data_IF_153824670291
#
_entry.id   IF_153824670291
#
_cell.length_a   1.000
_cell.length_b   1.000
_cell.length_c   1.000
_cell.angle_alpha   90.00
_cell.angle_beta   90.00
_cell.angle_gamma   90.00
#
_symmetry.space_group_name_H-M   'P 1'
#
loop_
_entity.id
_entity.type
_entity.pdbx_description
1 polymer ?
#
# COMPACT_ATOMS: atom_id res chain seq x y z
N UNK A 1 -41.37 -2.27 37.63
CA UNK A 1 -40.20 -2.25 37.87
C UNK A 1 -39.98 -3.83 37.31
N UNK A 2 -39.65 -3.12 35.55
CA UNK A 2 -39.20 -4.79 34.79
C UNK A 2 -38.35 -4.46 33.62
N UNK A 3 -37.04 -4.98 33.62
CA UNK A 3 -36.19 -5.15 32.76
C UNK A 3 -36.69 -5.43 31.26
N UNK A 4 -36.33 -3.65 30.78
CA UNK A 4 -35.57 -4.02 28.99
C UNK A 4 -34.01 -4.42 28.50
N UNK A 5 -33.83 -5.34 28.55
CA UNK A 5 -32.60 -5.80 27.74
C UNK A 5 -32.73 -5.15 26.23
N UNK A 6 -31.81 -4.17 25.73
CA UNK A 6 -31.18 -4.16 24.85
C UNK A 6 -30.54 -4.95 24.31
N UNK A 7 -30.90 -5.79 23.63
CA UNK A 7 -29.88 -6.77 22.79
C UNK A 7 -29.16 -5.69 21.42
N UNK A 8 -27.39 -5.44 21.95
CA UNK A 8 -26.54 -4.87 21.21
C UNK A 8 -26.05 -5.87 20.52
N UNK A 9 -26.88 -6.29 19.06
CA UNK A 9 -26.29 -6.82 18.44
C UNK A 9 -24.96 -6.54 17.44
N UNK A 10 -23.66 -6.88 17.93
CA UNK A 10 -22.06 -7.04 17.16
C UNK A 10 -22.73 -8.00 16.15
N UNK A 11 -22.19 -6.92 14.89
CA UNK A 11 -21.66 -7.34 13.41
C UNK A 11 -20.72 -7.84 13.52
N UNK A 12 -20.25 -8.71 13.10
CA UNK A 12 -18.67 -9.03 12.37
C UNK A 12 -17.82 -8.00 11.88
N UNK A 13 -16.96 -7.39 12.90
CA UNK A 13 -15.94 -6.65 12.67
C UNK A 13 -14.80 -7.22 12.59
N UNK A 14 -13.91 -6.89 10.96
CA UNK A 14 -12.89 -7.92 10.54
C UNK A 14 -11.74 -7.78 11.86
N UNK A 15 -11.44 -8.93 11.82
CA UNK A 15 -9.88 -9.25 12.78
C UNK A 15 -8.51 -8.63 12.10
N UNK A 16 -8.54 -8.51 10.86
CA UNK A 16 -6.95 -7.85 10.81
C UNK A 16 -6.83 -6.63 10.75
N UNK A 17 -6.75 -6.26 12.80
CA UNK A 17 -6.30 -5.33 13.39
C UNK A 17 -4.84 -6.04 13.64
N UNK A 18 -3.29 -4.85 13.48
CA UNK A 18 -2.48 -4.38 14.26
C UNK A 18 -1.36 -4.07 13.71
N UNK A 19 -0.85 -3.17 14.64
CA UNK A 19 0.42 -2.96 14.81
C UNK A 19 1.94 -3.24 14.03
N UNK A 20 1.92 -1.45 13.34
CA UNK A 20 3.59 -1.67 12.71
C UNK A 20 4.61 -2.34 13.96
N UNK A 21 5.55 -3.37 12.72
CA UNK A 21 6.87 -3.33 13.91
C UNK A 21 6.59 -5.00 13.75
N UNK A 22 6.23 -6.24 13.48
CA UNK A 22 5.99 -7.27 13.94
C UNK A 22 7.01 -7.77 12.78
N UNK A 23 8.11 -8.51 13.50
CA UNK A 23 9.09 -9.37 12.27
C UNK A 23 8.86 -10.29 11.32
N UNK A 24 8.50 -10.17 9.84
CA UNK A 24 8.33 -10.49 8.84
C UNK A 24 9.01 -11.40 8.12
N UNK A 25 8.69 -12.59 7.93
CA UNK A 25 9.42 -13.65 7.46
C UNK A 25 9.66 -13.00 6.08
N UNK A 26 10.70 -12.90 5.13
CA UNK A 26 11.02 -12.76 4.06
C UNK A 26 10.54 -13.51 2.90
N UNK A 27 10.67 -15.04 3.10
CA UNK A 27 10.41 -16.00 2.60
C UNK A 27 8.97 -16.48 2.42
N UNK A 28 8.12 -15.39 3.50
CA UNK A 28 6.73 -15.65 3.50
C UNK A 28 5.52 -14.61 2.97
N UNK A 29 6.70 -13.35 3.09
CA UNK A 29 6.39 -12.28 2.26
C UNK A 29 6.27 -11.49 0.69
N UNK A 30 5.36 -11.24 0.26
CA UNK A 30 5.42 -10.76 -0.98
C UNK A 30 5.49 -8.79 -0.94
N UNK A 31 6.41 -8.27 -1.20
CA UNK A 31 6.28 -7.02 -1.47
C UNK A 31 5.77 -6.01 -2.88
N UNK A 32 5.16 -5.24 -2.79
CA UNK A 32 4.36 -4.55 -3.83
C UNK A 32 4.66 -3.20 -3.46
N UNK A 33 5.64 -2.48 -4.85
CA UNK A 33 6.47 -1.48 -4.64
C UNK A 33 6.77 -1.11 -5.71
N UNK A 34 7.18 0.70 -5.85
CA UNK A 34 7.11 1.49 -6.88
C UNK A 34 8.96 0.84 -7.69
N UNK A 35 8.68 0.48 -8.70
CA UNK A 35 9.72 -0.14 -9.89
C UNK A 35 11.12 1.08 -9.81
N UNK A 36 10.86 2.09 -9.38
CA UNK A 36 12.07 3.08 -9.24
C UNK A 36 12.42 3.40 -7.68
N UNK A 37 11.75 2.78 -6.61
CA UNK A 37 12.45 2.97 -5.41
C UNK A 37 13.57 2.46 -5.20
N UNK A 38 14.25 2.60 -4.22
CA UNK A 38 15.99 2.42 -3.99
C UNK A 38 15.84 1.69 -2.75
N UNK A 39 15.15 0.44 -2.33
CA UNK A 39 14.52 0.33 -0.95
C UNK A 39 15.83 -1.12 0.08
N UNK A 40 16.17 -0.79 1.18
CA UNK A 40 17.47 -1.24 1.65
C UNK A 40 16.84 -2.67 1.88
N UNK A 41 16.50 -3.58 1.33
CA UNK A 41 15.28 -4.56 1.79
C UNK A 41 15.75 -5.41 2.81
N UNK A 42 17.22 -5.87 3.03
CA UNK A 42 17.87 -6.35 4.57
C UNK A 42 17.85 -5.32 5.87
N UNK A 43 17.94 -3.86 4.88
CA UNK A 43 17.70 -3.26 6.70
C UNK A 43 16.06 -3.21 7.10
N UNK A 44 15.38 -3.13 6.21
CA UNK A 44 14.08 -3.52 6.40
C UNK A 44 13.27 -4.72 6.94
N UNK A 45 14.07 -5.81 6.75
CA UNK A 45 13.04 -6.99 7.10
C UNK A 45 13.04 -7.84 6.31
N UNK A 46 13.15 -7.22 5.49
CA UNK A 46 12.84 -8.03 4.27
C UNK A 46 13.61 -9.11 3.36
N UNK A 47 14.77 -9.10 3.48
CA UNK A 47 16.02 -9.95 3.02
C UNK A 47 16.55 -10.82 4.29
N UNK A 48 16.46 -12.09 3.97
CA UNK A 48 17.38 -12.85 5.17
C UNK A 48 18.97 -13.66 3.91
N UNK A 49 19.77 -13.69 4.62
CA UNK A 49 20.90 -14.19 3.91
C UNK A 49 21.20 -13.92 2.64
N UNK A 50 20.86 -12.62 2.37
CA UNK A 50 21.34 -12.00 0.83
C UNK A 50 19.93 -12.31 0.16
N UNK A 51 19.09 -13.15 0.47
CA UNK A 51 17.54 -13.63 -0.64
C UNK A 51 16.90 -12.81 -0.35
N UNK A 52 16.02 -11.43 -0.73
CA UNK A 52 14.66 -11.00 -0.99
C UNK A 52 13.44 -11.84 -0.86
N UNK A 53 12.90 -11.04 -0.44
CA UNK A 53 11.63 -11.48 -0.59
C UNK A 53 10.87 -10.99 -1.87
N UNK A 54 9.63 -12.18 -2.13
CA UNK A 54 9.01 -12.39 -3.94
C UNK A 54 8.61 -10.65 -4.02
N UNK A 55 8.92 -10.02 -4.85
CA UNK A 55 8.66 -8.81 -5.21
C UNK A 55 7.60 -8.68 -6.50
N UNK A 56 6.66 -7.67 -6.45
CA UNK A 56 5.83 -6.84 -7.80
C UNK A 56 6.11 -5.70 -7.57
N UNK A 57 6.73 -4.97 -8.63
CA UNK A 57 7.32 -3.67 -9.20
C UNK A 57 6.45 -2.87 -10.14
N UNK A 58 6.08 -1.71 -9.89
CA UNK A 58 5.13 -0.97 -10.86
C UNK A 58 5.22 0.57 -10.80
N UNK A 59 5.13 1.46 -11.22
CA UNK A 59 4.99 2.83 -10.99
C UNK A 59 3.89 2.94 -10.31
N UNK A 60 4.01 4.17 -9.18
CA UNK A 60 3.50 4.04 -8.04
C UNK A 60 2.89 2.95 -7.66
N UNK A 61 3.34 1.83 -7.41
CA UNK A 61 3.09 0.57 -7.00
C UNK A 61 1.39 0.59 -7.30
N UNK A 62 0.88 1.03 -8.17
CA UNK A 62 -0.49 0.87 -8.31
C UNK A 62 -1.06 -0.51 -8.19
N UNK A 63 -1.97 -0.81 -7.92
CA UNK A 63 -2.70 -1.82 -7.80
C UNK A 63 -4.20 -1.51 -8.27
N UNK A 64 -4.65 -2.06 -8.84
CA UNK A 64 -6.17 -2.10 -9.12
C UNK A 64 -7.51 -2.88 -8.20
N UNK A 65 -7.71 -2.42 -8.14
CA UNK A 65 -9.03 -2.88 -7.34
C UNK A 65 -9.86 -3.86 -8.32
N UNK A 66 -9.93 -5.49 -7.47
CA UNK A 66 -10.45 -6.40 -7.86
C UNK A 66 -11.58 -6.23 -8.89
N UNK A 67 -11.89 -6.83 -9.74
CA UNK A 67 -12.78 -7.09 -11.37
C UNK A 67 -12.51 -8.30 -11.57
N UNK A 68 -13.61 -8.91 -11.84
CA UNK A 68 -13.93 -10.27 -12.73
C UNK A 68 -13.59 -10.15 -14.04
N UNK A 69 -13.93 -8.95 -14.34
CA UNK A 69 -13.19 -8.64 -15.89
C UNK A 69 -12.24 -8.08 -16.14
N UNK A 70 -11.51 -7.89 -15.34
CA UNK A 70 -9.63 -7.92 -15.24
C UNK A 70 -9.53 -8.53 -14.45
N UNK A 71 -9.58 -10.20 -14.67
CA UNK A 71 -8.73 -11.11 -13.75
C UNK A 71 -7.50 -11.57 -14.54
N UNK A 72 -7.00 -11.20 -15.55
CA UNK A 72 -5.86 -11.48 -16.76
C UNK A 72 -4.96 -10.37 -15.99
N UNK A 73 -5.34 -9.51 -16.60
CA UNK A 73 -4.13 -8.03 -15.34
C UNK A 73 -3.39 -8.64 -14.45
N UNK A 74 -4.42 -9.19 -13.19
CA UNK A 74 -4.07 -9.41 -12.18
C UNK A 74 -3.37 -11.06 -11.50
N UNK A 75 -3.68 -11.37 -12.86
CA UNK A 75 -2.84 -13.07 -12.61
C UNK A 75 -1.54 -12.95 -11.64
N UNK A 76 -0.64 -12.58 -12.14
CA UNK A 76 0.55 -13.13 -11.35
C UNK A 76 0.04 -12.17 -9.63
N UNK A 77 -0.60 -11.42 -9.29
CA UNK A 77 -1.09 -10.68 -8.22
C UNK A 77 -1.96 -11.41 -7.56
N UNK A 78 -2.46 -12.43 -8.09
CA UNK A 78 -3.37 -13.31 -7.80
C UNK A 78 -2.79 -14.62 -7.18
N UNK A 79 -1.55 -15.07 -8.33
CA UNK A 79 -1.50 -16.08 -7.84
C UNK A 79 -0.28 -15.92 -6.57
N UNK A 80 0.54 -14.97 -6.75
CA UNK A 80 1.24 -14.90 -5.41
C UNK A 80 0.27 -14.74 -4.29
N UNK A 81 -1.20 -13.95 -4.27
CA UNK A 81 -1.63 -14.43 -3.08
C UNK A 81 -2.07 -15.85 -2.73
N UNK A 82 -2.25 -16.82 -3.53
CA UNK A 82 -2.80 -17.91 -3.28
C UNK A 82 -1.68 -19.12 -3.35
N UNK A 83 -0.67 -18.72 -3.31
CA UNK A 83 0.32 -19.68 -2.49
C UNK A 83 0.67 -19.30 -1.28
N UNK A 84 0.65 -20.71 -0.74
CA UNK A 84 0.36 -21.23 0.84
C UNK A 84 1.24 -20.52 1.80
N UNK A 85 2.31 -20.52 0.99
CA UNK A 85 3.51 -19.80 1.19
C UNK A 85 3.54 -18.25 2.17
N UNK A 86 2.98 -17.57 1.21
CA UNK A 86 2.87 -16.32 1.27
C UNK A 86 1.39 -15.78 2.55
N UNK A 87 2.62 -15.42 3.34
CA UNK A 87 1.50 -14.96 4.60
C UNK A 87 1.29 -13.31 4.57
N UNK A 88 2.42 -12.80 4.53
CA UNK A 88 2.67 -10.95 4.87
C UNK A 88 2.32 -10.42 3.25
N UNK A 89 1.56 -9.50 3.00
CA UNK A 89 1.96 -8.43 1.82
C UNK A 89 2.33 -6.96 2.03
N UNK A 90 3.28 -6.37 1.96
CA UNK A 90 3.83 -5.33 2.11
C UNK A 90 3.58 -4.65 0.97
N UNK A 91 2.64 -3.56 0.98
CA UNK A 91 2.63 -2.54 -0.21
C UNK A 91 3.46 -1.38 0.90
N UNK A 92 4.25 -1.07 -0.30
CA UNK A 92 5.00 0.10 0.10
C UNK A 92 5.37 1.21 -0.77
N UNK A 93 5.15 2.27 -0.69
CA UNK A 93 5.46 3.61 -1.26
C UNK A 93 6.91 4.11 -0.70
N UNK A 94 6.82 5.05 -1.59
CA UNK A 94 7.98 6.05 -1.23
C UNK A 94 7.92 7.57 -1.54
N UNK A 95 8.44 8.72 -0.75
CA UNK A 95 8.19 10.28 -0.51
C UNK A 95 8.38 10.32 -1.91
N UNK A 96 9.71 10.45 -2.85
CA UNK A 96 10.38 10.91 -3.55
C UNK A 96 9.94 10.26 -5.02
N UNK A 97 8.62 9.47 -5.40
CA UNK A 97 8.18 8.82 -6.43
C UNK A 97 7.98 9.37 -7.63
N UNK A 98 9.11 9.20 -8.68
CA UNK A 98 8.52 10.23 -10.22
C UNK A 98 7.43 9.83 -10.53
N UNK A 99 6.71 8.64 -10.39
CA UNK A 99 5.30 8.68 -11.06
C UNK A 99 4.28 9.27 -10.35
N UNK A 100 4.58 9.28 -9.14
CA UNK A 100 3.59 10.56 -8.31
C UNK A 100 3.76 12.17 -8.68
N UNK A 101 5.02 12.13 -9.12
CA UNK A 101 5.45 13.74 -8.89
C UNK A 101 5.15 14.27 -11.07
N UNK A 102 4.89 13.19 -11.85
CA UNK A 102 4.73 12.68 -12.94
C UNK A 102 2.53 13.36 -13.18
N UNK A 103 1.91 12.89 -12.09
CA UNK A 103 0.42 12.69 -11.84
C UNK A 103 0.33 14.17 -11.11
N UNK A 104 0.74 14.31 -10.41
CA UNK A 104 0.56 16.14 -10.31
C UNK A 104 0.65 17.19 -11.09
N UNK A 105 2.10 16.85 -11.91
CA UNK A 105 2.27 18.12 -12.98
C UNK A 105 1.82 17.56 -14.57
N UNK A 106 0.88 17.43 -14.84
CA UNK A 106 0.49 17.14 -16.11
C UNK A 106 1.25 17.34 -17.25
N UNK A 107 1.57 19.06 -17.10
CA UNK A 107 2.29 19.64 -18.33
C UNK A 107 3.58 18.67 -18.25
N UNK A 108 4.41 18.42 -17.47
CA UNK A 108 5.56 17.60 -17.34
C UNK A 108 5.54 16.36 -17.84
N UNK A 109 4.15 15.95 -17.68
CA UNK A 109 4.19 14.77 -17.67
C UNK A 109 4.95 14.29 -19.08
N UNK A 110 5.49 12.96 -19.17
CA UNK A 110 6.20 12.04 -20.66
C UNK A 110 4.84 11.76 -21.36
N UNK A 111 4.79 11.39 -22.19
CA UNK A 111 3.74 10.55 -23.14
C UNK A 111 3.74 9.35 -22.42
N UNK A 112 4.64 8.51 -22.00
CA UNK A 112 4.45 7.10 -20.92
C UNK A 112 4.10 7.36 -20.02
N UNK A 113 4.01 8.58 -19.40
CA UNK A 113 2.94 8.61 -18.00
C UNK A 113 1.65 9.72 -17.96
N UNK A 114 1.67 10.06 -18.93
CA UNK A 114 0.13 10.43 -19.35
C UNK A 114 -0.77 9.12 -19.60
N UNK A 115 -0.49 7.70 -19.31
CA UNK A 115 -1.56 6.86 -19.85
C UNK A 115 -1.13 6.23 -17.95
N UNK A 116 -0.55 6.55 -16.96
CA UNK A 116 -0.61 6.35 -15.69
C UNK A 116 -1.44 7.02 -15.59
N UNK A 117 -1.70 8.46 -16.00
CA UNK A 117 -2.93 8.81 -15.07
C UNK A 117 -4.25 9.24 -15.60
N UNK A 118 -4.45 8.11 -16.42
CA UNK A 118 -5.47 7.22 -17.22
C UNK A 118 -6.00 6.07 -16.51
N UNK A 119 -4.89 5.93 -15.72
CA UNK A 119 -5.16 4.27 -15.03
C UNK A 119 -6.07 4.46 -14.04
N UNK A 120 -7.63 3.86 -13.62
CA UNK A 120 -8.16 4.03 -12.85
C UNK A 120 -7.36 4.03 -11.29
N UNK A 121 -6.52 2.96 -11.03
CA UNK A 121 -5.62 3.17 -9.96
C UNK A 121 -5.27 4.19 -9.26
N UNK A 122 -4.58 5.03 -10.50
CA UNK A 122 -3.48 6.15 -10.32
C UNK A 122 -4.94 7.28 -9.96
N UNK A 123 -6.21 7.60 -10.86
CA UNK A 123 -6.80 8.26 -10.80
C UNK A 123 -7.63 8.40 -9.34
N UNK A 124 -7.76 7.35 -8.72
CA UNK A 124 -8.28 7.73 -6.92
C UNK A 124 -7.87 8.79 -6.54
N UNK A 125 -6.05 8.14 -6.10
CA UNK A 125 -5.31 8.95 -5.67
C UNK A 125 -5.09 10.71 -5.98
N UNK A 126 -5.16 10.59 -7.36
CA UNK A 126 -4.86 11.88 -7.91
C UNK A 126 -6.31 12.90 -7.58
N UNK A 127 -7.18 12.44 -7.40
CA UNK A 127 -9.03 13.04 -7.29
C UNK A 127 -8.91 13.41 -5.46
N UNK A 128 -8.93 12.02 -4.51
CA UNK A 128 -8.94 12.46 -3.31
C UNK A 128 -7.75 13.33 -3.20
N UNK A 129 -6.06 13.51 -3.39
CA UNK A 129 -5.58 14.70 -3.08
C UNK A 129 -6.04 16.11 -3.38
N UNK A 130 -6.27 15.92 -4.99
CA UNK A 130 -7.05 17.57 -5.39
C UNK A 130 -8.10 17.78 -4.57
N UNK A 131 -8.75 17.02 -3.91
CA UNK A 131 -10.49 17.34 -3.49
C UNK A 131 -10.12 18.09 -2.41
N UNK A 132 -9.16 16.62 -0.93
CA UNK A 132 -8.58 17.20 0.31
C UNK A 132 -7.82 17.96 0.87
N UNK A 133 -6.72 17.94 -0.45
CA UNK A 133 -5.78 18.28 0.24
C UNK A 133 -5.03 19.48 -1.35
N UNK A 134 -5.90 20.05 -2.26
CA UNK A 134 -5.40 21.19 -3.21
C UNK A 134 -4.86 22.41 -2.76
N UNK A 135 -4.92 22.67 -1.48
CA UNK A 135 -4.11 24.15 -0.87
C UNK A 135 -2.62 23.61 -0.58
N UNK A 136 -2.24 22.19 -0.52
CA UNK A 136 -0.38 22.31 -0.19
C UNK A 136 0.22 22.01 -1.60
N UNK A 137 1.50 22.28 -1.19
CA UNK A 137 2.77 22.54 -2.53
C UNK A 137 3.97 22.14 -2.29
N UNK A 138 4.46 21.93 -2.52
CA UNK A 138 6.20 21.08 -2.93
C UNK A 138 5.96 19.97 -2.02
N UNK A 139 6.92 19.74 -0.79
CA UNK A 139 7.26 18.61 -0.31
C UNK A 139 6.28 18.65 0.37
N UNK A 140 5.10 19.20 1.23
CA UNK A 140 4.48 18.71 1.61
C UNK A 140 2.80 17.99 1.04
N UNK A 141 2.47 18.72 -0.36
CA UNK A 141 2.04 18.25 -1.34
C UNK A 141 2.68 16.27 -1.77
N UNK A 142 3.85 16.06 -1.82
CA UNK A 142 4.48 15.08 -2.34
C UNK A 142 4.46 13.80 -1.35
N UNK A 143 4.34 14.45 0.31
CA UNK A 143 4.45 13.38 1.41
C UNK A 143 2.89 13.04 1.21
N UNK A 144 2.45 14.02 1.54
CA UNK A 144 0.52 13.51 1.81
C UNK A 144 0.31 12.46 0.33
N UNK A 145 0.73 13.38 -0.73
CA UNK A 145 0.47 11.92 -2.38
C UNK A 145 1.03 11.26 -1.96
N UNK A 146 2.39 10.89 -1.46
CA UNK A 146 1.91 9.54 -1.35
C UNK A 146 1.92 8.46 -0.20
N UNK A 147 1.41 9.10 1.03
CA UNK A 147 0.84 9.02 2.07
C UNK A 147 -0.15 8.11 1.24
N UNK A 148 -1.47 8.96 0.77
CA UNK A 148 -2.88 8.52 0.48
C UNK A 148 -2.71 7.69 -0.73
N UNK A 149 -1.30 7.66 -1.66
CA UNK A 149 -1.87 6.44 -2.99
C UNK A 149 -1.50 5.05 -1.95
N UNK A 150 -0.84 5.30 -1.11
CA UNK A 150 -0.28 3.93 -0.19
C UNK A 150 -1.47 3.34 0.06
N UNK A 151 -2.55 4.27 1.11
CA UNK A 151 -3.93 3.65 1.57
C UNK A 151 -4.71 3.69 0.25
N UNK A 152 -4.65 4.52 -1.01
CA UNK A 152 -5.50 4.21 -1.67
C UNK A 152 -5.46 2.36 -2.83
N UNK A 153 -4.25 2.47 -2.64
CA UNK A 153 -3.75 1.04 -3.52
C UNK A 153 -3.63 -0.17 -2.26
N UNK A 154 -3.74 0.53 -0.90
CA UNK A 154 -4.23 -0.92 0.18
C UNK A 154 -5.29 -1.14 0.15
N UNK A 155 -6.53 -0.18 -0.23
CA UNK A 155 -8.00 0.05 -0.40
C UNK A 155 -7.92 -0.98 -1.94
N UNK A 156 -7.63 -1.11 -2.72
CA UNK A 156 -7.82 -1.88 -4.00
C UNK A 156 -7.34 -3.01 -3.80
N UNK A 157 -6.19 -3.55 -3.06
CA UNK A 157 -6.03 -4.72 -2.80
C UNK A 157 -6.54 -5.45 -1.95
N UNK A 158 -7.59 -4.70 -0.98
CA UNK A 158 -8.16 -5.17 -0.13
C UNK A 158 -9.39 -5.35 -0.84
N UNK A 159 -9.76 -5.25 -1.68
CA UNK A 159 -10.96 -5.64 -2.17
C UNK A 159 -11.05 -7.33 -3.06
N UNK A 160 -9.86 -8.06 -3.55
CA UNK A 160 -9.26 -9.22 -3.52
C UNK A 160 -10.02 -10.36 -3.03
N UNK A 161 -10.33 -11.26 -3.83
CA UNK A 161 -11.49 -12.20 -2.54
C UNK A 161 -10.70 -12.94 -1.22
N UNK A 162 -9.51 -13.40 -1.71
CA UNK A 162 -8.21 -14.11 -1.08
C UNK A 162 -8.20 -13.09 0.09
N UNK A 163 -8.63 -12.15 0.30
CA UNK A 163 -7.86 -11.11 1.44
C UNK A 163 -8.81 -10.24 2.17
N UNK A 164 -10.45 -10.42 1.50
CA UNK A 164 -11.55 -9.96 2.09
C UNK A 164 -12.26 -10.56 2.64
N UNK A 165 -11.91 -12.05 2.58
CA UNK A 165 -12.46 -13.15 3.28
C UNK A 165 -12.05 -14.14 4.62
N UNK A 166 -11.19 -13.07 5.42
CA UNK A 166 -10.58 -13.56 6.94
C UNK A 166 -9.62 -14.55 6.69
N UNK A 167 -8.99 -14.92 5.51
CA UNK A 167 -7.67 -16.53 6.10
C UNK A 167 -6.67 -16.06 5.09
N UNK A 168 -6.75 -15.18 4.09
CA UNK A 168 -5.48 -14.49 3.71
C UNK A 168 -4.66 -14.02 4.40
N UNK A 169 -3.76 -13.77 3.03
CA UNK A 169 -2.37 -13.01 3.94
C UNK A 169 -2.88 -11.86 4.72
N UNK A 170 -1.65 -11.68 6.05
CA UNK A 170 -1.75 -10.12 6.33
C UNK A 170 -1.26 -8.74 5.72
N UNK A 171 -1.82 -7.90 5.59
CA UNK A 171 -1.09 -6.68 4.61
C UNK A 171 -1.14 -5.95 5.13
N UNK A 172 0.19 -5.03 4.62
CA UNK A 172 0.93 -3.52 5.46
C UNK A 172 1.27 -2.65 4.79
N UNK A 173 0.59 -1.29 5.34
CA UNK A 173 0.78 -0.42 4.57
C UNK A 173 2.30 0.44 5.04
N UNK A 174 3.15 0.32 4.19
CA UNK A 174 4.66 1.53 4.44
C UNK A 174 5.13 2.46 3.55
N UNK A 175 5.76 3.33 4.18
CA UNK A 175 6.46 4.68 3.32
C UNK A 175 7.41 4.63 3.89
N UNK A 176 8.27 4.69 2.46
CA UNK A 176 9.98 4.80 2.97
C UNK A 176 10.33 6.54 2.21
N UNK A 177 11.34 6.93 2.76
CA UNK A 177 11.63 8.12 2.81
C UNK A 177 12.79 8.34 2.43
N UNK A 178 13.81 8.40 1.25
CA UNK A 178 14.96 8.26 0.72
C UNK A 178 15.94 9.37 1.19
N UNK A 179 14.97 10.31 1.59
CA UNK A 179 15.54 11.34 2.30
C UNK A 179 17.05 10.90 3.92
N UNK A 180 15.91 10.76 4.46
CA UNK A 180 16.58 10.37 5.81
C UNK A 180 16.67 9.26 6.47
N UNK A 181 16.47 8.17 5.09
CA UNK A 181 16.24 6.60 5.59
C UNK A 181 15.29 6.26 6.28
N UNK A 182 14.04 6.92 6.74
CA UNK A 182 13.27 6.09 7.81
C UNK A 182 11.80 5.37 6.69
N UNK A 183 11.46 4.28 7.59
CA UNK A 183 10.54 3.29 7.62
C UNK A 183 9.40 4.11 8.40
N UNK A 184 8.14 4.11 7.58
CA UNK A 184 6.97 4.58 8.50
C UNK A 184 5.99 3.44 8.07
N UNK A 185 5.19 3.17 8.89
CA UNK A 185 4.10 2.08 8.56
C UNK A 185 3.09 2.50 9.16
N UNK A 186 1.74 1.76 8.45
CA UNK A 186 0.84 3.01 8.91
C UNK A 186 0.14 2.17 9.84
N UNK A 187 -0.23 2.43 10.99
CA UNK A 187 -1.21 2.22 12.01
C UNK A 187 -2.58 2.68 11.91
N UNK A 188 -3.49 1.49 12.01
CA UNK A 188 -4.84 1.21 11.56
C UNK A 188 -5.62 1.96 13.09
N UNK A 189 -5.18 1.89 14.03
CA UNK A 189 -5.84 2.31 15.20
C UNK A 189 -5.52 3.96 15.89
N UNK A 190 -4.51 4.76 14.92
CA UNK A 190 -4.36 5.78 15.13
C UNK A 190 -4.68 6.45 13.74
N UNK A 191 -4.81 5.84 12.99
CA UNK A 191 -5.13 6.27 11.15
C UNK A 191 -3.96 7.44 10.84
N UNK A 192 -2.98 7.13 10.87
CA UNK A 192 -1.56 7.45 11.13
C UNK A 192 -0.32 6.60 10.55
N UNK A 193 0.89 6.99 9.12
CA UNK A 193 1.80 6.79 9.72
C UNK A 193 2.46 6.88 10.79
N UNK A 194 3.09 5.78 11.53
CA UNK A 194 4.30 5.98 12.78
C UNK A 194 5.57 5.35 12.37
N UNK A 195 6.04 6.62 12.55
CA UNK A 195 7.47 5.93 12.57
C UNK A 195 8.63 4.59 13.04
N UNK A 196 9.24 3.52 12.17
CA UNK A 196 9.14 2.47 12.55
C UNK A 196 10.93 2.31 12.78
N UNK A 197 11.43 2.65 12.28
CA UNK A 197 12.87 2.47 12.34
C UNK A 197 14.12 3.49 11.53
N UNK A 198 14.99 3.99 11.83
CA UNK A 198 15.66 4.62 10.46
C UNK A 198 16.86 3.68 10.33
N UNK A 199 16.85 3.51 8.96
CA UNK A 199 17.61 2.60 8.24
C UNK A 199 19.06 2.99 8.14
N UNK A 200 20.02 3.43 8.57
CA UNK A 200 21.02 4.11 8.58
C UNK A 200 22.09 3.13 8.85
#
# INVERSE_FOLDING_TARGET
>A
MQRSQSTSAQGPASTRRRRAGAALDPQRTLLISCFDAALPLERMGLSARGIPCAQMRSPAHLVAPWSEATTGEHAALQLSLSMRETHDVVICGHVRCTALEVLLDEARARQAFQLLSQMPAARATIELVRRNYGRLRGDALREVMAQENVLTQLDHLLTYPLLSGGGGPRVHAWLYDDRDMSLWAYDSEDSQFARQVQLR
#
